data_IF_072400499374
#
_entry.id   IF_072400499374
#
_cell.length_a   1.000
_cell.length_b   1.000
_cell.length_c   1.000
_cell.angle_alpha   90.00
_cell.angle_beta   90.00
_cell.angle_gamma   90.00
#
_symmetry.space_group_name_H-M   'P 1'
#
loop_
_entity.id
_entity.type
_entity.pdbx_description
1 polymer ?
#
# COMPACT_ATOMS: atom_id res chain seq x y z
N UNK A 1 8.88 30.17 20.78
CA UNK A 1 9.08 30.05 19.55
C UNK A 1 9.39 28.55 19.61
N UNK A 2 8.36 28.40 18.75
CA UNK A 2 8.58 26.83 17.94
C UNK A 2 9.55 26.52 16.79
N UNK A 3 10.39 26.05 17.02
CA UNK A 3 11.87 26.09 16.57
C UNK A 3 10.99 24.91 15.48
N UNK A 4 10.95 25.27 14.20
CA UNK A 4 10.56 24.45 13.05
C UNK A 4 11.45 23.88 12.39
N UNK A 5 11.55 22.36 13.06
CA UNK A 5 12.39 20.92 12.74
C UNK A 5 11.82 20.61 11.53
N UNK A 6 11.18 21.24 10.72
CA UNK A 6 11.34 20.98 8.94
C UNK A 6 12.33 19.66 8.82
N UNK A 7 12.98 19.28 8.88
CA UNK A 7 14.06 17.87 8.43
C UNK A 7 13.18 17.56 6.83
N UNK A 8 13.97 17.55 5.99
CA UNK A 8 13.02 16.69 4.98
C UNK A 8 13.48 15.27 4.87
N UNK A 9 11.90 14.74 4.77
CA UNK A 9 12.41 12.82 5.15
C UNK A 9 12.82 12.28 4.45
N UNK A 10 13.47 11.25 4.94
CA UNK A 10 14.36 10.42 4.28
C UNK A 10 13.09 10.03 2.95
N UNK A 11 13.23 9.98 1.55
CA UNK A 11 12.99 9.43 0.92
C UNK A 11 13.33 7.87 0.64
N UNK A 12 12.98 6.71 0.25
CA UNK A 12 13.47 5.41 -0.45
C UNK A 12 13.02 5.96 -1.90
N UNK A 13 14.80 5.56 -3.13
CA UNK A 13 14.85 5.69 -3.64
C UNK A 13 14.36 4.31 -4.76
N UNK A 14 13.58 4.51 -5.07
CA UNK A 14 12.89 3.00 -5.92
C UNK A 14 14.22 2.62 -7.08
N UNK A 15 14.60 1.59 -7.49
CA UNK A 15 15.73 1.27 -8.50
C UNK A 15 14.62 0.74 -9.02
N UNK A 16 14.98 0.81 -10.63
CA UNK A 16 14.18 -0.30 -11.44
C UNK A 16 14.31 -1.45 -11.42
N UNK A 17 13.06 -1.85 -11.95
CA UNK A 17 12.52 -3.64 -11.42
C UNK A 17 13.14 -4.14 -12.41
N UNK A 18 13.73 -5.65 -11.62
CA UNK A 18 14.90 -6.43 -13.23
C UNK A 18 13.88 -7.27 -13.85
N UNK A 19 14.11 -7.97 -14.84
CA UNK A 19 13.46 -8.66 -15.65
C UNK A 19 12.56 -10.01 -14.61
N UNK A 20 13.54 -10.28 -13.82
CA UNK A 20 13.29 -11.84 -12.94
C UNK A 20 12.25 -11.48 -11.76
N UNK A 21 11.97 -9.69 -11.37
CA UNK A 21 11.11 -9.08 -10.24
C UNK A 21 9.87 -8.89 -11.39
N UNK A 22 9.89 -9.11 -12.76
CA UNK A 22 8.59 -9.08 -13.37
C UNK A 22 8.28 -9.56 -13.65
N UNK A 23 8.74 -10.96 -13.67
CA UNK A 23 8.26 -11.97 -14.12
C UNK A 23 7.71 -12.54 -12.89
N UNK A 24 8.51 -12.25 -11.42
CA UNK A 24 7.95 -12.83 -10.42
C UNK A 24 6.43 -12.19 -9.90
N UNK A 25 6.37 -11.12 -10.22
CA UNK A 25 5.31 -9.79 -10.00
C UNK A 25 3.97 -10.23 -10.96
N UNK A 26 4.63 -10.55 -12.33
CA UNK A 26 3.43 -11.03 -13.30
C UNK A 26 2.67 -12.79 -12.81
N UNK A 27 3.61 -13.88 -12.13
CA UNK A 27 3.36 -14.92 -12.02
C UNK A 27 2.68 -14.99 -10.91
N UNK A 28 2.91 -14.08 -9.33
CA UNK A 28 1.95 -13.41 -8.30
C UNK A 28 0.41 -13.21 -9.03
N UNK A 29 0.33 -12.11 -10.01
CA UNK A 29 -0.62 -11.32 -10.10
C UNK A 29 -2.02 -12.35 -11.01
N UNK A 30 -1.27 -13.33 -12.10
CA UNK A 30 -2.12 -14.05 -12.41
C UNK A 30 -2.82 -15.31 -11.68
N UNK A 31 -1.80 -16.38 -11.17
CA UNK A 31 -2.09 -17.33 -10.09
C UNK A 31 -2.22 -17.27 -9.17
N UNK A 32 -1.48 -16.09 -8.48
CA UNK A 32 -2.43 -15.93 -7.12
C UNK A 32 -3.44 -15.29 -6.27
N UNK A 33 -3.18 -14.33 -7.12
CA UNK A 33 -4.28 -12.61 -6.66
C UNK A 33 -5.56 -13.22 -7.44
N UNK A 34 -7.16 -12.99 -6.89
CA UNK A 34 -8.17 -13.32 -7.22
C UNK A 34 -8.90 -11.76 -7.27
N UNK A 35 -9.84 -11.17 -7.95
CA UNK A 35 -10.71 -10.38 -7.80
C UNK A 35 -11.08 -10.09 -6.82
N UNK A 36 -10.94 -8.94 -5.57
CA UNK A 36 -11.74 -9.21 -4.89
C UNK A 36 -10.68 -9.80 -3.15
N UNK A 37 -9.52 -10.16 -3.66
CA UNK A 37 -8.67 -10.15 -3.06
C UNK A 37 -8.06 -9.02 -1.60
N UNK A 38 -8.11 -9.24 -0.49
CA UNK A 38 -7.40 -8.34 0.25
C UNK A 38 -5.92 -8.33 0.41
N UNK A 39 -5.11 -7.43 0.24
CA UNK A 39 -3.85 -7.50 -0.09
C UNK A 39 -2.60 -7.68 1.52
N UNK A 40 -1.94 -7.98 1.62
CA UNK A 40 -0.46 -7.57 2.67
C UNK A 40 0.29 -7.60 1.71
N UNK A 41 1.30 -6.11 1.86
CA UNK A 41 2.87 -6.47 1.41
C UNK A 41 3.60 -5.39 1.64
N UNK A 42 4.51 -5.80 1.87
CA UNK A 42 5.85 -4.46 2.42
C UNK A 42 6.25 -3.92 1.07
N UNK A 43 7.65 -3.39 1.35
CA UNK A 43 8.08 -2.27 0.72
C UNK A 43 9.01 -2.98 -0.21
N UNK A 44 9.30 -3.12 -2.18
CA UNK A 44 10.40 -3.48 -2.57
C UNK A 44 9.89 -3.92 -4.00
N UNK A 45 11.57 -4.02 -4.38
CA UNK A 45 11.32 -4.10 -6.08
C UNK A 45 10.21 -5.16 -6.31
N UNK A 46 10.03 -6.45 -5.79
CA UNK A 46 8.80 -7.65 -6.15
C UNK A 46 7.91 -7.29 -5.44
N UNK A 47 7.73 -6.57 -4.58
CA UNK A 47 6.03 -6.01 -4.40
C UNK A 47 5.79 -5.19 -5.36
N UNK A 48 6.24 -4.15 -5.27
CA UNK A 48 6.57 -3.24 -6.56
C UNK A 48 5.72 -3.74 -8.01
N UNK A 49 6.35 -4.77 -8.48
CA UNK A 49 6.68 -5.62 -9.49
C UNK A 49 5.48 -5.98 -9.85
N UNK A 50 4.24 -6.87 -8.49
CA UNK A 50 3.14 -7.16 -7.98
C UNK A 50 2.05 -6.11 -8.16
N UNK A 51 2.56 -5.36 -7.47
CA UNK A 51 1.30 -4.30 -7.72
C UNK A 51 1.40 -3.54 -8.96
N UNK A 52 2.35 -3.61 -9.96
CA UNK A 52 2.33 -2.94 -11.44
C UNK A 52 1.39 -4.00 -12.24
N UNK A 53 1.56 -5.53 -11.61
CA UNK A 53 0.90 -6.42 -12.63
C UNK A 53 -0.60 -5.86 -12.13
N UNK A 54 -0.98 -5.81 -11.04
CA UNK A 54 -2.46 -6.08 -10.74
C UNK A 54 -3.18 -4.73 -10.69
N UNK A 55 -2.97 -4.55 -12.31
CA UNK A 55 -3.71 -3.36 -12.70
C UNK A 55 -4.88 -3.79 -13.85
N UNK A 56 -5.10 -4.84 -13.81
CA UNK A 56 -6.18 -5.59 -14.58
C UNK A 56 -7.49 -6.24 -13.80
N UNK A 57 -6.82 -6.09 -12.29
CA UNK A 57 -7.45 -7.11 -11.34
C UNK A 57 -8.50 -6.05 -10.58
N UNK A 58 -10.04 -6.50 -10.33
CA UNK A 58 -10.81 -5.31 -9.60
C UNK A 58 -11.31 -5.58 -8.00
N UNK A 59 -11.99 -4.97 -7.84
CA UNK A 59 -12.25 -4.88 -5.87
C UNK A 59 -11.53 -5.52 -5.31
N UNK A 60 -10.07 -5.08 -5.47
CA UNK A 60 -8.88 -5.16 -4.47
C UNK A 60 -9.37 -4.55 -2.88
N UNK A 61 -8.87 -5.39 -1.81
CA UNK A 61 -8.55 -4.47 -0.67
C UNK A 61 -7.42 -4.44 -0.39
N UNK A 62 -6.79 -3.81 0.85
CA UNK A 62 -5.48 -3.56 1.29
C UNK A 62 -5.90 -3.68 2.79
N UNK A 63 -4.83 -4.38 3.54
CA UNK A 63 -4.52 -4.60 4.92
C UNK A 63 -3.00 -4.67 5.26
N UNK A 64 -2.61 -3.62 5.31
CA UNK A 64 -0.83 -3.58 5.48
C UNK A 64 -1.00 -3.21 6.44
N UNK A 65 0.79 -3.17 6.84
CA UNK A 65 1.67 -2.49 7.89
C UNK A 65 2.36 -1.01 7.26
N UNK A 66 2.86 -1.78 5.87
CA UNK A 66 3.40 -0.36 5.63
C UNK A 66 3.04 -1.08 3.73
N UNK A 67 3.36 0.05 2.90
CA UNK A 67 3.04 0.10 1.20
C UNK A 67 3.89 0.80 0.62
N UNK A 68 4.03 0.37 -0.65
CA UNK A 68 4.79 1.63 -1.60
C UNK A 68 4.09 1.94 -2.34
N UNK A 69 4.63 3.35 -3.05
CA UNK A 69 4.16 4.12 -4.02
C UNK A 69 2.67 3.16 -5.20
N UNK A 70 3.38 2.06 -5.64
CA UNK A 70 2.75 1.51 -6.33
C UNK A 70 1.03 1.16 -5.93
N UNK A 71 0.78 1.22 -4.86
CA UNK A 71 -0.78 1.09 -4.05
C UNK A 71 -1.49 2.55 -4.70
N UNK A 72 -0.47 3.64 -4.66
CA UNK A 72 -1.52 4.79 -5.23
C UNK A 72 -1.97 4.58 -6.21
N UNK A 73 -1.53 3.91 -7.49
CA UNK A 73 -1.61 3.53 -8.96
C UNK A 73 -2.67 2.55 -8.95
N UNK A 74 -2.56 1.84 -8.50
CA UNK A 74 -4.16 0.55 -8.08
C UNK A 74 -4.87 1.56 -7.93
N UNK A 75 -5.47 2.07 -6.66
CA UNK A 75 -6.30 3.26 -6.46
C UNK A 75 -6.54 4.16 -7.23
N UNK A 76 -6.22 4.68 -8.06
CA UNK A 76 -6.64 5.61 -9.23
C UNK A 76 -6.69 4.66 -10.37
N UNK A 77 -6.49 3.92 -10.36
CA UNK A 77 -7.19 2.89 -11.89
C UNK A 77 -8.33 1.67 -11.41
N UNK A 78 -8.73 2.71 -9.85
CA UNK A 78 -9.71 1.80 -9.67
C UNK A 78 -9.83 0.14 -9.23
N UNK A 79 -8.40 -0.21 -9.38
CA UNK A 79 -8.49 -1.95 -8.89
C UNK A 79 -8.42 -2.45 -7.32
N UNK A 80 -7.99 -1.46 -6.92
CA UNK A 80 -8.16 -0.99 -5.28
C UNK A 80 -9.47 -0.44 -5.07
N UNK A 81 -10.32 -0.71 -4.44
CA UNK A 81 -12.07 -0.47 -3.90
C UNK A 81 -12.22 -0.69 -2.49
N UNK A 82 -11.74 -1.80 -2.13
CA UNK A 82 -12.18 -2.50 -0.50
C UNK A 82 -13.44 -3.02 -0.25
N UNK A 83 -13.71 -2.70 -1.11
CA UNK A 83 -15.85 -3.57 -1.14
C UNK A 83 -15.66 -4.53 -0.95
N UNK A 84 -14.82 -5.34 -0.98
CA UNK A 84 -15.24 -7.10 -0.93
C UNK A 84 -14.63 -7.62 0.44
N UNK A 85 -13.62 -6.58 0.92
CA UNK A 85 -12.62 -7.05 2.35
C UNK A 85 -13.80 -7.27 3.25
N UNK A 86 -13.31 -8.73 3.60
CA UNK A 86 -14.04 -9.61 4.72
C UNK A 86 -13.11 -8.90 5.93
N UNK A 87 -13.58 -7.78 6.82
CA UNK A 87 -12.70 -7.68 8.14
C UNK A 87 -13.46 -6.67 8.76
N UNK A 88 -12.88 -6.51 9.87
CA UNK A 88 -14.07 -5.92 10.53
C UNK A 88 -14.00 -4.31 10.30
N UNK A 89 -13.41 -3.57 9.30
CA UNK A 89 -13.88 -2.29 8.85
C UNK A 89 -13.60 -2.32 6.97
N UNK A 90 -15.29 -2.46 6.89
CA UNK A 90 -15.10 -3.40 5.12
C UNK A 90 -15.45 -1.67 4.64
N UNK A 91 -14.42 -1.69 3.04
CA UNK A 91 -14.29 -0.19 2.22
C UNK A 91 -13.42 0.35 2.83
N UNK A 92 -12.44 0.43 3.89
CA UNK A 92 -11.56 0.99 4.54
C UNK A 92 -10.04 0.62 4.21
N UNK A 93 -8.91 1.56 3.46
CA UNK A 93 -8.17 0.11 3.84
C UNK A 93 -7.38 0.89 5.51
N UNK A 94 -6.48 -0.73 5.99
CA UNK A 94 -6.03 -0.83 6.98
C UNK A 94 -4.63 -0.36 6.90
N UNK A 95 -4.09 0.48 7.96
CA UNK A 95 -2.70 0.66 8.19
C UNK A 95 -2.36 0.13 9.68
N UNK A 96 -1.39 -1.06 10.08
CA UNK A 96 -1.17 -1.28 11.29
C UNK A 96 0.21 -0.76 11.49
N UNK A 97 0.55 0.28 11.75
CA UNK A 97 2.13 0.67 12.09
C UNK A 97 2.05 1.13 13.72
N UNK A 98 3.34 0.53 14.42
CA UNK A 98 3.93 0.75 15.59
C UNK A 98 4.76 2.31 15.69
N UNK A 99 5.60 2.43 14.33
CA UNK A 99 6.60 3.26 14.37
C UNK A 99 6.64 3.65 13.37
N UNK A 100 6.28 5.30 12.95
CA UNK A 100 6.09 5.57 11.63
C UNK A 100 7.63 6.75 11.60
N UNK A 101 8.45 6.37 10.63
CA UNK A 101 9.47 6.88 10.31
C UNK A 101 9.83 6.82 8.02
N UNK A 102 8.84 5.85 7.61
CA UNK A 102 8.56 5.64 6.49
C UNK A 102 7.14 6.73 6.10
N UNK A 103 7.39 7.26 5.40
CA UNK A 103 6.34 8.14 4.23
C UNK A 103 5.48 8.66 4.60
N UNK A 104 5.47 10.17 5.40
CA UNK A 104 4.54 11.12 5.43
C UNK A 104 3.73 11.72 4.21
N UNK A 105 4.06 11.75 3.11
CA UNK A 105 3.90 12.20 2.01
C UNK A 105 2.61 11.79 1.54
N UNK A 106 2.17 10.56 1.64
CA UNK A 106 1.17 9.51 1.19
C UNK A 106 -0.34 10.47 2.76
N UNK A 107 0.12 10.11 3.88
CA UNK A 107 -0.53 10.78 4.63
C UNK A 107 -1.75 11.85 4.27
N UNK A 108 -1.02 12.74 3.50
CA UNK A 108 -1.54 13.80 3.29
C UNK A 108 -2.41 14.24 2.14
N UNK A 109 -2.33 13.20 1.21
CA UNK A 109 -3.25 12.48 0.02
C UNK A 109 -4.62 12.24 0.30
N UNK A 110 -4.90 11.55 1.68
CA UNK A 110 -5.84 10.18 1.92
C UNK A 110 -6.53 10.30 2.99
N UNK A 111 -7.22 11.77 2.92
CA UNK A 111 -7.77 12.47 4.31
C UNK A 111 -9.53 12.15 4.36
N UNK A 112 -9.54 10.92 3.56
CA UNK A 112 -11.12 10.43 3.49
C UNK A 112 -11.62 8.83 3.48
N UNK A 113 -10.45 8.17 3.62
CA UNK A 113 -10.44 6.60 3.10
C UNK A 113 -10.00 5.85 4.28
N UNK A 114 -9.22 6.16 5.50
CA UNK A 114 -8.37 5.26 6.63
C UNK A 114 -9.44 5.20 7.80
N UNK A 115 -9.11 4.45 8.86
CA UNK A 115 -9.06 4.17 9.81
C UNK A 115 -8.23 3.90 10.44
N UNK A 116 -7.41 4.82 11.87
CA UNK A 116 -7.01 5.04 12.33
C UNK A 116 -6.63 3.48 13.70
N UNK A 117 -5.98 2.88 13.99
CA UNK A 117 -6.27 2.04 15.51
C UNK A 117 -4.90 3.48 16.23
N UNK A 118 -6.05 3.89 17.67
CA UNK A 118 -5.21 3.98 18.40
C UNK A 118 -4.60 3.23 18.87
N UNK A 119 -2.72 3.42 18.95
CA UNK A 119 -1.95 2.63 19.76
C UNK A 119 -2.21 2.19 21.30
N UNK A 120 -3.42 1.36 21.70
CA UNK A 120 -3.23 1.58 23.24
C UNK A 120 -2.07 1.19 23.84
N UNK A 121 -1.38 2.55 23.86
CA UNK A 121 -0.45 2.67 25.11
C UNK A 121 -0.96 2.58 26.36
N UNK A 122 0.26 1.23 27.15
CA UNK A 122 -0.58 1.40 28.68
C UNK A 122 0.05 2.44 29.81
#
# INVERSE_FOLDING_TARGET
>A
MVEDHTFKLHERHIGKDSEEERKIGRIIAENLVDNGATLQMGIGAVPDAALAALKNHKDLGIHTEMFSDGVLDLVKCNAITNSKKVSFFPCRALLLSSYDTIYMKLIRVLNTMWYWFPVLKP
#
